data_IF_948081794460
#
_entry.id   IF_948081794460
#
_cell.length_a   1.000
_cell.length_b   1.000
_cell.length_c   1.000
_cell.angle_alpha   90.00
_cell.angle_beta   90.00
_cell.angle_gamma   90.00
#
_symmetry.space_group_name_H-M   'P 1'
#
loop_
_entity.id
_entity.type
_entity.pdbx_description
1 polymer ?
#
# COMPACT_ATOMS: atom_id res chain seq x y z
N UNK A 1 38.69 5.37 -24.47
CA UNK A 1 40.32 5.60 -23.74
C UNK A 1 40.07 4.95 -22.15
N UNK A 2 40.56 3.21 -22.52
CA UNK A 2 40.75 2.62 -21.19
C UNK A 2 41.69 3.74 -20.40
N UNK A 3 41.68 3.18 -18.97
CA UNK A 3 42.57 2.64 -18.43
C UNK A 3 41.96 2.26 -16.70
N UNK A 4 42.57 1.25 -16.35
CA UNK A 4 44.11 0.27 -16.03
C UNK A 4 43.72 -0.04 -14.76
N UNK A 5 44.27 -1.50 -14.85
CA UNK A 5 44.16 -2.44 -13.32
C UNK A 5 45.34 -2.56 -12.26
N UNK A 6 44.97 -2.60 -11.19
CA UNK A 6 45.16 -3.18 -9.76
C UNK A 6 46.92 -2.61 -9.82
N UNK A 7 47.38 -2.82 -8.32
CA UNK A 7 47.19 -4.19 -7.22
C UNK A 7 47.40 -3.69 -5.86
N UNK A 8 46.72 -5.31 -5.83
CA UNK A 8 46.88 -5.60 -3.55
C UNK A 8 47.75 -5.79 -3.54
N UNK A 9 47.78 -5.33 -1.92
CA UNK A 9 48.58 -5.90 -0.71
C UNK A 9 47.81 -6.57 0.56
N UNK A 10 48.39 -7.65 0.44
CA UNK A 10 48.34 -8.65 1.75
C UNK A 10 49.65 -7.82 2.43
N UNK A 11 49.11 -8.11 4.33
CA UNK A 11 49.07 -8.80 4.90
C UNK A 11 49.38 -9.12 6.19
N UNK A 12 48.49 -9.25 7.43
CA UNK A 12 49.46 -10.05 8.41
C UNK A 12 48.26 -10.61 9.34
N UNK A 13 48.31 -12.11 9.49
CA UNK A 13 48.03 -12.29 11.34
C UNK A 13 48.01 -11.75 12.29
N UNK A 14 46.97 -12.19 13.15
CA UNK A 14 47.27 -12.93 14.50
C UNK A 14 46.01 -13.27 15.00
N UNK A 15 46.72 -14.32 15.79
CA UNK A 15 45.36 -16.05 16.75
C UNK A 15 45.17 -15.06 17.45
N UNK A 16 43.68 -15.43 17.98
CA UNK A 16 43.10 -16.82 19.09
C UNK A 16 44.02 -16.77 20.23
N UNK A 17 42.76 -16.71 21.12
CA UNK A 17 42.38 -17.51 21.86
C UNK A 17 40.73 -17.20 22.29
N UNK A 18 40.01 -18.45 21.96
CA UNK A 18 39.19 -19.03 22.50
C UNK A 18 38.69 -19.32 24.10
N UNK A 19 37.43 -18.61 24.23
CA UNK A 19 36.49 -19.45 25.52
C UNK A 19 35.16 -19.58 25.53
N UNK A 20 34.81 -20.91 26.25
CA UNK A 20 33.60 -21.20 25.57
C UNK A 20 32.34 -20.62 27.11
N UNK A 21 31.48 -21.23 26.87
CA UNK A 21 30.28 -20.61 27.14
C UNK A 21 30.06 -21.19 28.15
N UNK A 22 29.15 -19.67 28.77
CA UNK A 22 28.35 -20.25 30.28
C UNK A 22 26.89 -20.26 29.86
N UNK A 23 26.17 -21.04 30.35
CA UNK A 23 24.58 -21.58 29.97
C UNK A 23 24.06 -20.73 31.16
N UNK A 24 23.03 -20.27 30.94
CA UNK A 24 22.30 -19.68 32.48
C UNK A 24 20.34 -20.26 31.71
N UNK A 25 20.13 -20.79 32.88
CA UNK A 25 18.62 -21.55 32.70
C UNK A 25 17.35 -20.15 33.39
N UNK A 26 16.59 -20.76 32.54
CA UNK A 26 14.76 -20.49 32.77
C UNK A 26 14.52 -19.05 33.80
N UNK A 27 13.82 -18.60 33.48
CA UNK A 27 13.09 -17.86 34.27
C UNK A 27 11.69 -17.69 33.47
N UNK A 28 10.36 -18.54 33.46
CA UNK A 28 9.28 -18.30 33.46
C UNK A 28 8.41 -17.88 34.12
N UNK A 29 7.54 -16.41 33.62
CA UNK A 29 6.66 -15.78 34.16
C UNK A 29 5.17 -15.89 33.31
N UNK A 30 4.40 -16.19 33.73
CA UNK A 30 3.01 -16.65 32.99
C UNK A 30 2.42 -15.34 33.80
N UNK A 31 2.15 -14.46 32.34
CA UNK A 31 0.79 -13.57 32.58
C UNK A 31 -0.90 -13.91 31.78
N UNK A 32 -1.46 -14.54 32.30
CA UNK A 32 -2.81 -14.81 31.88
C UNK A 32 -3.72 -13.27 32.25
N UNK A 33 -3.98 -13.15 30.87
CA UNK A 33 -4.85 -11.99 30.72
C UNK A 33 -6.26 -12.52 30.04
N UNK A 34 -7.09 -12.95 30.57
CA UNK A 34 -8.39 -13.29 30.06
C UNK A 34 -9.02 -11.98 29.60
N UNK A 35 -9.46 -11.94 28.39
CA UNK A 35 -10.99 -11.39 28.36
C UNK A 35 -11.67 -11.87 26.93
N UNK A 36 -12.67 -12.22 27.25
CA UNK A 36 -13.75 -12.79 26.47
C UNK A 36 -14.49 -11.32 25.66
N UNK A 37 -14.83 -11.62 24.39
CA UNK A 37 -14.98 -12.23 23.42
C UNK A 37 -16.33 -11.35 22.53
N UNK A 38 -16.57 -11.71 21.32
CA UNK A 38 -17.54 -11.27 20.18
C UNK A 38 -17.26 -12.05 18.73
N UNK A 39 -17.93 -13.18 18.88
CA UNK A 39 -17.60 -14.12 17.95
C UNK A 39 -18.43 -13.82 16.61
N UNK A 40 -17.88 -13.38 15.43
CA UNK A 40 -17.98 -13.39 14.22
C UNK A 40 -17.55 -15.05 13.32
N UNK A 41 -18.60 -15.98 13.82
CA UNK A 41 -18.12 -17.74 13.33
C UNK A 41 -17.77 -17.26 11.78
N UNK A 42 -16.35 -17.72 11.28
CA UNK A 42 -16.41 -17.89 9.64
C UNK A 42 -16.15 -19.32 10.21
N UNK A 43 -17.46 -19.47 8.74
CA UNK A 43 -17.42 -20.75 8.35
C UNK A 43 -16.41 -21.26 7.63
N UNK A 44 -15.42 -22.00 8.22
CA UNK A 44 -14.29 -22.33 7.05
C UNK A 44 -14.66 -23.65 6.96
N UNK A 45 -15.29 -24.00 5.99
CA UNK A 45 -15.30 -25.53 4.94
C UNK A 45 -14.06 -26.37 4.87
N UNK A 46 -13.90 -27.40 5.79
CA UNK A 46 -12.54 -28.00 6.22
C UNK A 46 -12.57 -28.83 4.95
N UNK A 47 -12.51 -28.38 3.80
CA UNK A 47 -12.14 -29.23 2.52
C UNK A 47 -11.08 -29.72 1.74
N UNK A 48 -9.87 -30.94 2.57
CA UNK A 48 -9.44 -31.15 1.68
C UNK A 48 -9.37 -31.69 0.61
N UNK A 49 -10.04 -31.03 -0.63
CA UNK A 49 -9.77 -31.74 -1.68
C UNK A 49 -8.31 -31.31 -2.61
N UNK A 50 -7.82 -32.98 -2.80
CA UNK A 50 -6.99 -32.94 -3.75
C UNK A 50 -7.48 -32.74 -5.21
N UNK A 51 -7.56 -31.34 -5.50
CA UNK A 51 -8.50 -31.34 -6.92
C UNK A 51 -7.07 -31.71 -7.94
N UNK A 52 -7.27 -32.50 -8.69
CA UNK A 52 -6.23 -32.81 -10.04
C UNK A 52 -6.59 -31.67 -11.05
N UNK A 53 -5.56 -31.51 -11.61
CA UNK A 53 -5.58 -30.30 -12.46
C UNK A 53 -6.81 -30.69 -13.98
N UNK A 54 -8.23 -30.90 -13.75
CA UNK A 54 -9.42 -30.17 -14.82
C UNK A 54 -9.09 -28.60 -14.53
N UNK A 55 -9.20 -27.70 -15.62
CA UNK A 55 -9.37 -26.61 -15.76
C UNK A 55 -10.40 -25.97 -15.14
N UNK A 56 -10.92 -24.86 -14.94
CA UNK A 56 -11.63 -24.17 -13.74
C UNK A 56 -13.47 -24.35 -13.83
N UNK A 57 -13.12 -25.49 -15.04
CA UNK A 57 -14.68 -26.27 -15.41
C UNK A 57 -15.22 -26.75 -13.56
N UNK A 58 -16.76 -26.10 -13.09
CA UNK A 58 -17.30 -26.28 -12.18
C UNK A 58 -16.98 -26.24 -10.73
N UNK A 59 -15.49 -25.13 -10.60
CA UNK A 59 -15.17 -24.43 -9.88
C UNK A 59 -16.31 -23.52 -9.17
N UNK A 60 -16.93 -23.17 -7.80
CA UNK A 60 -17.53 -22.02 -7.38
C UNK A 60 -17.57 -21.25 -6.57
N UNK A 61 -17.15 -19.94 -7.02
CA UNK A 61 -16.20 -18.69 -6.41
C UNK A 61 -17.57 -18.35 -5.89
N UNK A 62 -17.23 -18.42 -4.01
CA UNK A 62 -17.95 -17.34 -3.44
C UNK A 62 -17.72 -15.98 -3.10
N UNK A 63 -18.81 -15.55 -3.33
CA UNK A 63 -18.89 -13.59 -3.58
C UNK A 63 -18.83 -13.24 -2.02
N UNK A 64 -19.08 -12.24 -1.31
CA UNK A 64 -19.11 -11.18 -0.42
C UNK A 64 -19.42 -10.11 -0.90
N UNK A 65 -20.75 -9.30 -0.21
CA UNK A 65 -20.86 -7.80 -1.32
C UNK A 65 -19.72 -6.91 -0.44
N UNK A 66 -19.07 -6.14 -0.95
CA UNK A 66 -18.67 -5.18 0.01
C UNK A 66 -18.84 -3.26 -0.62
N UNK A 67 -18.81 -2.38 0.09
CA UNK A 67 -19.23 -1.07 -0.56
C UNK A 67 -18.08 -0.72 -2.23
N UNK A 68 -19.07 -0.41 -2.94
CA UNK A 68 -18.07 0.08 -3.97
C UNK A 68 -16.60 0.42 -3.97
N UNK A 69 -15.68 0.69 -3.95
CA UNK A 69 -14.37 1.23 -4.34
C UNK A 69 -14.44 2.89 -4.37
N UNK A 70 -15.35 3.27 -5.37
CA UNK A 70 -15.62 4.39 -5.28
C UNK A 70 -16.39 5.33 -3.93
N UNK A 71 -17.28 4.49 -3.04
CA UNK A 71 -17.93 4.77 -1.80
C UNK A 71 -16.94 4.58 -0.74
N UNK A 72 -16.25 3.61 -0.78
CA UNK A 72 -14.52 3.35 0.19
C UNK A 72 -13.98 4.56 -0.08
N UNK A 73 -13.62 5.13 -1.33
CA UNK A 73 -12.61 6.50 -1.77
C UNK A 73 -12.92 7.41 -1.08
N UNK A 74 -14.23 7.94 -1.10
CA UNK A 74 -14.89 9.14 -0.65
C UNK A 74 -15.47 8.54 0.99
N UNK A 75 -15.41 7.35 1.66
CA UNK A 75 -15.81 7.60 3.05
C UNK A 75 -14.35 7.73 3.79
N UNK A 76 -13.57 7.14 3.25
CA UNK A 76 -12.10 7.68 3.71
C UNK A 76 -11.09 9.00 3.53
N UNK A 77 -11.50 9.34 2.12
CA UNK A 77 -11.35 11.02 2.24
C UNK A 77 -10.34 10.74 1.05
N UNK A 78 -10.02 9.58 0.54
CA UNK A 78 -8.77 9.32 -0.22
C UNK A 78 -8.94 9.67 -1.57
N UNK A 79 -7.63 9.92 -2.57
CA UNK A 79 -7.14 10.40 -3.49
C UNK A 79 -7.69 9.58 -4.58
N UNK A 80 -7.37 8.36 -4.11
CA UNK A 80 -6.98 6.93 -5.26
C UNK A 80 -8.17 6.50 -4.71
N UNK A 81 -8.86 5.50 -5.91
CA UNK A 81 -9.73 4.27 -5.42
C UNK A 81 -8.96 3.23 -5.28
N UNK A 82 -8.66 1.92 -4.40
CA UNK A 82 -7.97 0.96 -4.79
C UNK A 82 -9.06 -0.56 -5.21
N UNK A 83 -8.47 -1.38 -5.47
CA UNK A 83 -9.38 -2.72 -5.91
C UNK A 83 -10.38 -2.90 -5.43
N UNK A 84 -11.78 -3.19 -6.37
CA UNK A 84 -12.76 -3.96 -5.59
C UNK A 84 -12.95 -5.31 -6.08
N UNK A 85 -11.81 -5.63 -6.82
CA UNK A 85 -11.93 -7.20 -7.33
C UNK A 85 -11.55 -8.17 -5.65
N UNK A 86 -12.42 -9.39 -6.24
CA UNK A 86 -12.70 -10.60 -5.72
C UNK A 86 -12.10 -11.64 -6.80
N UNK A 87 -10.71 -12.29 -6.59
CA UNK A 87 -9.84 -12.70 -7.67
C UNK A 87 -10.40 -14.41 -7.62
N UNK A 88 -10.30 -14.78 -8.67
CA UNK A 88 -10.70 -16.04 -8.59
C UNK A 88 -9.82 -17.70 -9.18
N UNK A 89 -8.47 -17.14 -9.10
CA UNK A 89 -7.64 -17.64 -10.03
C UNK A 89 -7.71 -18.28 -10.82
N UNK A 90 -8.76 -18.03 -12.03
CA UNK A 90 -8.92 -18.29 -13.23
C UNK A 90 -8.12 -17.51 -14.38
N UNK A 91 -8.18 -18.27 -15.30
CA UNK A 91 -7.80 -17.47 -17.02
C UNK A 91 -9.01 -17.51 -17.84
N UNK A 92 -9.39 -16.74 -18.55
CA UNK A 92 -9.75 -16.69 -19.99
C UNK A 92 -8.75 -16.00 -20.88
N UNK A 93 -8.45 -17.45 -22.23
CA UNK A 93 -7.63 -16.82 -23.55
C UNK A 93 -8.52 -16.08 -24.07
N UNK A 94 -7.31 -15.01 -24.64
CA UNK A 94 -8.44 -14.25 -25.72
C UNK A 94 -9.31 -15.12 -27.01
N UNK A 95 -10.26 -14.39 -27.11
CA UNK A 95 -11.55 -14.57 -27.82
C UNK A 95 -12.12 -16.11 -27.38
N UNK A 96 -11.60 -16.37 -26.55
CA UNK A 96 -12.49 -17.55 -25.91
C UNK A 96 -13.46 -17.31 -25.28
N UNK A 97 -15.06 -17.67 -25.27
CA UNK A 97 -16.30 -17.64 -24.70
C UNK A 97 -16.47 -18.51 -23.38
N UNK A 98 -16.01 -17.48 -22.38
CA UNK A 98 -16.47 -17.81 -20.67
C UNK A 98 -17.82 -18.01 -20.62
N UNK A 99 -18.22 -19.23 -20.09
CA UNK A 99 -19.67 -19.90 -19.51
C UNK A 99 -19.10 -19.94 -18.34
N UNK A 100 -20.68 -19.65 -17.69
CA UNK A 100 -21.03 -19.82 -16.07
C UNK A 100 -22.39 -19.32 -15.61
N UNK A 101 -22.66 -19.87 -14.26
CA UNK A 101 -23.69 -19.33 -13.59
C UNK A 101 -23.65 -18.72 -13.07
N UNK A 102 -24.43 -17.56 -12.55
CA UNK A 102 -24.41 -16.56 -11.41
C UNK A 102 -25.71 -16.88 -10.56
N UNK A 103 -25.45 -17.42 -8.90
CA UNK A 103 -25.52 -17.35 -8.19
C UNK A 103 -26.13 -16.49 -7.30
N UNK A 104 -27.57 -16.00 -7.40
CA UNK A 104 -27.51 -14.75 -6.47
C UNK A 104 -28.13 -15.01 -5.09
N UNK A 105 -27.59 -15.27 -3.86
CA UNK A 105 -27.96 -15.77 -3.15
C UNK A 105 -29.04 -15.16 -2.14
N UNK A 106 -28.76 -13.81 -2.26
CA UNK A 106 -29.27 -12.40 -1.40
C UNK A 106 -29.50 -11.71 -2.37
N UNK A 107 -29.75 -11.77 -3.75
CA UNK A 107 -30.35 -11.00 -4.75
C UNK A 107 -29.31 -10.06 -5.73
N UNK A 108 -28.20 -10.01 -5.42
CA UNK A 108 -27.10 -9.11 -5.93
C UNK A 108 -26.57 -10.03 -7.10
N UNK A 109 -26.39 -9.30 -7.83
CA UNK A 109 -25.49 -9.31 -8.86
C UNK A 109 -24.20 -9.32 -9.20
N UNK A 110 -23.42 -10.22 -9.40
CA UNK A 110 -21.64 -9.53 -9.61
C UNK A 110 -21.37 -8.56 -10.90
N UNK A 111 -20.39 -8.23 -11.26
CA UNK A 111 -19.97 -7.59 -12.31
C UNK A 111 -18.91 -8.80 -12.52
N UNK A 112 -18.75 -8.73 -13.97
CA UNK A 112 -17.27 -9.66 -14.34
C UNK A 112 -16.15 -8.99 -14.67
N UNK A 113 -14.77 -8.83 -14.41
CA UNK A 113 -14.19 -8.52 -15.08
C UNK A 113 -12.73 -8.98 -15.78
N UNK A 114 -12.35 -8.82 -16.77
CA UNK A 114 -11.50 -9.73 -17.17
C UNK A 114 -10.00 -8.97 -17.54
N UNK A 115 -9.01 -9.21 -17.85
CA UNK A 115 -7.88 -8.47 -18.07
C UNK A 115 -7.12 -8.20 -16.64
N UNK A 116 -6.00 -7.39 -16.95
CA UNK A 116 -4.73 -7.34 -16.35
C UNK A 116 -4.95 -5.39 -16.33
N UNK A 117 -4.18 -5.19 -14.77
CA UNK A 117 -4.39 -3.14 -15.12
C UNK A 117 -2.66 -3.43 -15.66
N UNK A 118 -2.79 -1.96 -16.71
CA UNK A 118 -1.03 -1.74 -17.44
C UNK A 118 -1.65 -0.61 -17.79
N UNK A 119 -1.41 0.63 -16.65
CA UNK A 119 -1.63 1.87 -18.20
C UNK A 119 -0.38 2.52 -18.74
N UNK A 120 0.20 1.89 -19.09
CA UNK A 120 1.38 2.16 -20.26
C UNK A 120 1.09 1.55 -21.20
N UNK A 121 0.67 0.02 -20.82
CA UNK A 121 0.21 -1.51 -21.66
C UNK A 121 -0.32 -0.69 -22.82
N UNK A 122 -0.80 -2.03 -24.06
CA UNK A 122 -1.63 -1.97 -25.16
C UNK A 122 -2.82 -2.30 -24.24
N UNK A 123 -3.19 -3.00 -23.49
CA UNK A 123 -4.54 -3.01 -22.62
C UNK A 123 -4.54 -2.45 -21.59
N UNK A 124 -5.17 -1.50 -20.99
CA UNK A 124 -4.85 -0.62 -19.73
C UNK A 124 -4.97 -0.78 -18.85
N UNK A 125 -6.31 -1.57 -18.78
CA UNK A 125 -7.53 -1.75 -17.75
C UNK A 125 -8.16 -3.51 -17.86
N UNK A 126 -8.41 -3.78 -16.96
CA UNK A 126 -9.59 -4.48 -17.50
C UNK A 126 -10.76 -4.01 -17.75
N UNK A 127 -11.47 -5.14 -18.30
CA UNK A 127 -12.68 -4.88 -19.25
C UNK A 127 -13.82 -5.50 -18.21
N UNK A 128 -14.89 -4.59 -18.16
CA UNK A 128 -16.06 -5.22 -17.40
C UNK A 128 -17.37 -5.33 -17.79
N UNK A 129 -17.87 -6.67 -17.59
CA UNK A 129 -19.24 -7.24 -18.19
C UNK A 129 -20.40 -7.18 -17.32
N UNK A 130 -21.52 -6.67 -17.48
CA UNK A 130 -22.68 -6.62 -16.83
C UNK A 130 -23.01 -8.17 -16.95
N UNK A 131 -23.83 -8.85 -15.74
CA UNK A 131 -23.89 -9.94 -16.12
C UNK A 131 -25.68 -10.27 -15.52
N UNK A 132 -26.43 -11.40 -16.08
CA UNK A 132 -27.51 -11.76 -15.36
C UNK A 132 -27.68 -13.04 -14.03
N UNK A 133 -28.56 -13.17 -13.55
CA UNK A 133 -28.37 -14.01 -12.48
C UNK A 133 -28.80 -15.92 -13.65
N UNK A 134 -28.40 -16.82 -13.13
CA UNK A 134 -28.12 -17.73 -14.36
C UNK A 134 -27.28 -17.81 -15.21
N UNK A 135 -27.47 -18.59 -16.11
CA UNK A 135 -26.05 -18.60 -16.89
C UNK A 135 -26.08 -17.52 -18.11
N UNK A 136 -24.61 -17.28 -18.34
CA UNK A 136 -23.86 -16.34 -18.82
C UNK A 136 -23.13 -16.83 -19.90
N UNK A 137 -22.45 -16.18 -20.68
CA UNK A 137 -21.63 -16.29 -22.27
C UNK A 137 -20.65 -14.97 -21.86
N UNK A 138 -19.55 -14.70 -21.92
CA UNK A 138 -18.74 -13.51 -21.94
C UNK A 138 -17.57 -14.09 -22.98
N UNK A 139 -17.41 -13.18 -24.28
CA UNK A 139 -16.31 -13.47 -25.02
C UNK A 139 -15.43 -12.03 -25.00
N UNK A 140 -14.32 -12.18 -23.83
CA UNK A 140 -13.14 -10.93 -24.11
C UNK A 140 -12.19 -11.02 -25.20
N UNK A 141 -11.88 -9.91 -26.17
CA UNK A 141 -11.44 -10.16 -27.08
C UNK A 141 -9.40 -9.87 -26.85
N UNK A 142 -9.04 -9.55 -25.49
CA UNK A 142 -7.70 -9.83 -25.10
C UNK A 142 -7.64 -11.09 -23.97
N UNK A 143 -8.57 -11.68 -23.54
CA UNK A 143 -8.44 -12.20 -21.84
C UNK A 143 -7.86 -11.63 -21.02
N UNK A 144 -7.81 -13.14 -19.92
CA UNK A 144 -7.18 -12.32 -19.17
C UNK A 144 -7.64 -12.96 -17.89
N UNK A 145 -6.85 -12.64 -16.58
CA UNK A 145 -7.26 -12.76 -15.13
C UNK A 145 -8.75 -12.89 -15.31
N UNK A 146 -9.34 -13.65 -14.28
CA UNK A 146 -10.77 -13.47 -14.24
C UNK A 146 -11.10 -12.74 -12.55
N UNK A 147 -11.85 -11.63 -12.66
CA UNK A 147 -12.61 -11.41 -11.03
C UNK A 147 -13.70 -10.86 -11.20
N UNK A 148 -14.13 -10.89 -9.91
CA UNK A 148 -16.07 -10.50 -10.05
C UNK A 148 -15.62 -8.65 -8.82
N UNK A 149 -16.58 -8.32 -8.76
CA UNK A 149 -17.30 -7.24 -7.68
C UNK A 149 -18.40 -7.64 -7.71
N UNK A 150 -18.98 -7.54 -6.42
CA UNK A 150 -20.40 -7.36 -5.79
C UNK A 150 -20.43 -6.16 -4.67
N UNK A 151 -21.33 -5.35 -5.49
CA UNK A 151 -21.29 -4.20 -4.35
C UNK A 151 -22.43 -4.24 -3.44
N UNK A 152 -22.15 -3.85 -2.25
CA UNK A 152 -23.66 -4.01 -1.51
C UNK A 152 -22.76 -4.24 0.40
N UNK A 153 -23.32 -4.66 1.32
CA UNK A 153 -23.06 -4.30 2.58
C UNK A 153 -23.00 -5.60 3.30
N UNK A 154 -22.54 -6.85 2.50
CA UNK A 154 -22.57 -8.26 2.94
C UNK A 154 -23.04 -9.65 2.49
N UNK A 155 -24.01 -9.13 1.66
CA UNK A 155 -25.08 -9.84 0.54
C UNK A 155 -24.33 -11.06 0.02
N UNK A 156 -24.51 -12.35 -0.19
CA UNK A 156 -23.56 -13.10 -1.06
C UNK A 156 -24.34 -13.68 -2.19
N UNK A 157 -23.11 -13.77 -3.05
CA UNK A 157 -23.23 -14.65 -4.59
C UNK A 157 -22.33 -15.52 -4.50
N UNK A 158 -22.49 -16.54 -5.84
CA UNK A 158 -21.58 -17.56 -6.04
C UNK A 158 -21.60 -17.20 -7.83
N UNK A 159 -20.24 -17.69 -7.80
CA UNK A 159 -20.30 -18.19 -9.87
C UNK A 159 -20.04 -19.28 -10.13
N UNK A 160 -20.38 -19.76 -10.75
CA UNK A 160 -20.36 -21.21 -11.31
C UNK A 160 -19.54 -21.42 -12.45
N UNK A 161 -18.13 -21.37 -12.75
CA UNK A 161 -17.40 -21.36 -14.20
C UNK A 161 -17.92 -23.19 -14.53
N UNK A 162 -18.14 -22.92 -15.79
CA UNK A 162 -18.51 -24.44 -16.75
C UNK A 162 -17.10 -24.70 -17.96
N UNK A 163 -17.11 -23.23 -18.74
CA UNK A 163 -16.31 -23.90 -20.09
C UNK A 163 -15.45 -22.48 -19.87
N UNK A 164 -14.48 -23.04 -21.00
CA UNK A 164 -13.41 -21.29 -21.29
C UNK A 164 -12.57 -20.52 -20.35
N UNK A 165 -12.89 -21.03 -18.97
CA UNK A 165 -12.06 -20.67 -18.01
C UNK A 165 -10.69 -21.79 -18.17
N UNK A 166 -9.19 -21.75 -17.13
CA UNK A 166 -8.42 -22.35 -17.19
C UNK A 166 -8.09 -21.46 -16.04
N UNK A 167 -7.48 -22.21 -14.89
CA UNK A 167 -6.69 -22.53 -13.63
C UNK A 167 -5.17 -21.46 -14.28
N UNK A 168 -5.03 -20.75 -13.34
CA UNK A 168 -3.16 -20.05 -13.23
C UNK A 168 -2.52 -20.30 -11.62
N UNK A 169 -1.31 -20.63 -12.15
CA UNK A 169 -0.57 -20.32 -10.79
C UNK A 169 -1.04 -19.48 -9.73
N UNK A 170 -1.68 -20.12 -8.57
CA UNK A 170 -1.97 -18.76 -7.17
C UNK A 170 -1.35 -19.58 -6.03
N UNK A 171 -0.75 -18.75 -5.67
CA UNK A 171 -0.20 -18.72 -4.05
C UNK A 171 -0.94 -18.03 -3.03
N UNK A 172 -2.47 -18.67 -2.44
CA UNK A 172 -3.06 -18.10 -1.28
C UNK A 172 -2.46 -18.42 0.22
N UNK A 173 -2.23 -17.36 1.07
CA UNK A 173 -1.78 -17.10 2.29
C UNK A 173 -2.25 -18.12 3.09
N UNK A 174 -1.74 -19.44 3.94
CA UNK A 174 -2.39 -20.01 5.00
C UNK A 174 -2.98 -21.27 3.92
N UNK A 175 -3.24 -21.54 2.78
CA UNK A 175 -4.00 -21.89 2.62
C UNK A 175 -3.01 -22.82 1.10
N UNK A 176 -2.33 -22.29 0.02
CA UNK A 176 -0.97 -23.08 -0.73
C UNK A 176 0.27 -23.24 0.42
N UNK A 177 0.46 -24.64 -0.25
CA UNK A 177 2.10 -24.80 0.18
C UNK A 177 3.07 -24.30 -0.35
N UNK A 178 4.02 -24.36 -0.32
CA UNK A 178 5.01 -23.91 -1.38
C UNK A 178 5.18 -24.89 -2.07
N UNK A 179 5.17 -26.07 -2.02
CA UNK A 179 5.62 -27.00 -2.74
C UNK A 179 4.33 -27.56 -3.79
N UNK A 180 3.09 -26.94 -3.32
CA UNK A 180 2.02 -26.92 -4.60
C UNK A 180 1.90 -26.20 -5.28
N UNK A 181 2.54 -25.03 -4.40
CA UNK A 181 2.86 -23.74 -5.61
C UNK A 181 3.83 -24.01 -6.72
N UNK A 182 4.67 -24.26 -6.23
CA UNK A 182 6.46 -25.08 -7.26
C UNK A 182 5.46 -26.03 -8.50
N UNK A 183 4.56 -26.99 -7.98
CA UNK A 183 3.94 -27.66 -9.03
C UNK A 183 2.95 -26.89 -10.16
N UNK A 184 1.80 -26.47 -9.46
CA UNK A 184 1.08 -24.98 -10.49
C UNK A 184 2.36 -24.50 -11.65
N UNK A 185 3.37 -23.77 -10.86
CA UNK A 185 4.46 -23.18 -11.95
C UNK A 185 4.82 -24.11 -12.19
N UNK A 186 4.74 -25.02 -12.64
CA UNK A 186 5.81 -26.45 -12.99
C UNK A 186 4.72 -26.84 -14.16
N UNK A 187 3.46 -27.27 -13.85
CA UNK A 187 2.76 -27.65 -14.45
C UNK A 187 1.09 -27.00 -15.59
N UNK A 188 0.90 -25.39 -15.25
CA UNK A 188 0.06 -24.62 -15.69
C UNK A 188 0.90 -23.28 -16.62
N UNK A 189 1.32 -23.94 -17.62
CA UNK A 189 2.45 -23.22 -18.21
C UNK A 189 2.00 -22.46 -19.33
N UNK A 190 1.19 -22.48 -19.71
CA UNK A 190 0.39 -22.21 -20.92
C UNK A 190 -0.48 -20.16 -20.57
N UNK A 191 -0.48 -19.87 -19.38
CA UNK A 191 -0.80 -19.22 -18.66
C UNK A 191 0.16 -17.90 -18.40
N UNK A 192 0.29 -16.75 -18.93
CA UNK A 192 1.39 -15.63 -18.89
C UNK A 192 1.21 -15.20 -17.54
N UNK A 193 0.31 -15.10 -16.70
CA UNK A 193 0.01 -14.37 -15.98
C UNK A 193 0.16 -15.44 -14.12
N UNK A 194 0.67 -15.10 -12.73
CA UNK A 194 0.27 -15.70 -12.26
C UNK A 194 -0.69 -14.76 -10.62
N UNK A 195 -0.79 -15.12 -9.87
CA UNK A 195 -0.99 -14.14 -8.23
C UNK A 195 -0.67 -14.94 -7.20
N UNK A 196 -0.21 -14.08 -6.16
CA UNK A 196 -0.27 -14.07 -4.78
C UNK A 196 -1.32 -12.91 -4.11
N UNK A 197 -2.13 -14.18 -3.73
CA UNK A 197 -2.90 -13.42 -2.59
C UNK A 197 -2.79 -13.82 -0.96
N UNK A 198 -2.90 -12.67 -0.07
CA UNK A 198 -3.31 -12.50 0.99
C UNK A 198 -4.94 -11.48 1.40
N UNK A 199 -5.41 -11.69 2.95
CA UNK A 199 -6.62 -11.23 2.88
C UNK A 199 -6.54 -9.71 2.36
N UNK A 200 -6.00 -9.12 2.39
CA UNK A 200 -6.13 -7.38 1.65
C UNK A 200 -5.05 -7.23 0.48
N UNK A 201 -4.64 -8.66 0.21
CA UNK A 201 -3.65 -7.98 -0.91
C UNK A 201 -4.24 -8.89 -2.08
N UNK A 202 -3.72 -8.32 -3.91
CA UNK A 202 -3.98 -9.11 -4.55
C UNK A 202 -2.23 -9.01 -5.59
N UNK A 203 -1.62 -10.01 -5.43
CA UNK A 203 -0.44 -9.45 -6.29
C UNK A 203 -0.11 -10.23 -7.81
N UNK A 204 -0.35 -9.66 -8.77
CA UNK A 204 -0.36 -10.17 -9.88
C UNK A 204 0.96 -9.79 -11.01
N UNK A 205 1.19 -11.16 -11.07
CA UNK A 205 2.83 -11.33 -11.91
C UNK A 205 2.66 -11.55 -13.61
N UNK A 206 3.62 -11.29 -13.81
CA UNK A 206 3.95 -11.68 -15.04
C UNK A 206 4.39 -13.23 -14.53
N UNK A 207 4.49 -14.64 -15.29
CA UNK A 207 4.67 -15.87 -15.08
C UNK A 207 6.26 -15.68 -14.95
N UNK A 208 6.65 -15.15 -16.25
CA UNK A 208 8.19 -14.71 -16.41
C UNK A 208 8.98 -14.28 -15.15
N UNK A 209 8.17 -12.99 -14.34
CA UNK A 209 8.75 -12.09 -13.15
C UNK A 209 8.44 -13.35 -12.17
N UNK A 210 7.56 -14.00 -12.49
CA UNK A 210 7.35 -15.17 -10.83
C UNK A 210 8.24 -16.05 -11.00
N UNK A 211 8.66 -16.46 -12.36
CA UNK A 211 10.10 -17.28 -12.06
C UNK A 211 11.42 -16.73 -11.54
N UNK A 212 11.75 -15.58 -11.98
CA UNK A 212 12.81 -15.37 -11.32
C UNK A 212 12.74 -15.23 -10.22
N UNK A 213 11.71 -15.01 -9.11
CA UNK A 213 12.14 -15.08 -7.96
C UNK A 213 10.89 -16.14 -7.43
N UNK A 214 11.02 -17.61 -7.68
CA UNK A 214 10.23 -18.74 -7.80
C UNK A 214 10.61 -19.41 -6.12
N UNK A 215 11.93 -19.07 -5.85
CA UNK A 215 12.41 -19.71 -4.79
C UNK A 215 12.37 -19.02 -3.24
N UNK A 216 11.48 -18.11 -3.18
CA UNK A 216 11.20 -16.91 -2.57
C UNK A 216 10.29 -17.63 -1.12
N UNK A 217 10.01 -17.42 0.25
CA UNK A 217 9.11 -17.55 1.08
C UNK A 217 7.96 -16.82 0.58
N UNK A 218 7.08 -17.52 -0.09
CA UNK A 218 5.99 -16.55 -0.67
C UNK A 218 5.01 -16.21 0.87
N UNK A 219 5.01 -16.56 1.82
CA UNK A 219 3.86 -16.85 2.83
C UNK A 219 4.43 -15.90 3.54
N UNK A 220 5.88 -15.90 3.95
CA UNK A 220 6.44 -14.55 4.54
C UNK A 220 6.47 -13.36 3.52
N UNK A 221 6.78 -13.40 2.35
CA UNK A 221 6.50 -12.28 1.64
C UNK A 221 5.23 -11.45 2.00
N UNK A 222 3.99 -12.89 1.67
CA UNK A 222 2.86 -12.09 1.81
C UNK A 222 2.53 -11.34 3.38
N UNK A 223 2.88 -12.07 4.58
CA UNK A 223 2.82 -11.42 5.93
C UNK A 223 3.65 -10.31 5.51
N UNK A 224 4.93 -10.02 5.25
CA UNK A 224 5.45 -8.75 4.99
C UNK A 224 4.38 -7.58 4.26
N UNK A 225 3.93 -8.08 3.14
CA UNK A 225 2.80 -7.01 2.19
C UNK A 225 1.96 -6.72 3.05
N UNK A 226 1.20 -7.94 4.11
CA UNK A 226 0.22 -7.30 4.99
C UNK A 226 0.46 -6.45 6.16
N UNK A 227 1.86 -6.82 6.58
CA UNK A 227 2.45 -5.71 7.85
C UNK A 227 2.48 -4.19 6.95
N UNK A 228 2.50 -4.29 6.00
CA UNK A 228 3.16 -2.84 4.99
C UNK A 228 1.51 -2.41 5.24
N UNK A 229 0.96 -2.98 4.51
CA UNK A 229 -0.58 -2.45 4.36
C UNK A 229 -1.17 -2.04 5.81
N UNK A 230 -0.96 -2.83 6.96
CA UNK A 230 -1.14 -2.55 8.61
C UNK A 230 -0.41 -1.08 9.25
N UNK A 231 0.75 -1.05 8.71
CA UNK A 231 1.38 0.21 8.98
C UNK A 231 0.34 1.15 8.95
N UNK A 232 0.31 1.41 7.28
CA UNK A 232 -0.12 2.38 6.75
C UNK A 232 -1.85 2.77 7.36
N UNK A 233 -2.86 1.48 7.31
CA UNK A 233 -4.07 1.65 8.22
C UNK A 233 -3.88 2.30 9.34
N UNK A 234 -3.12 2.02 10.10
CA UNK A 234 -2.79 2.27 11.22
C UNK A 234 -2.12 4.08 11.35
N UNK A 235 -1.75 4.62 10.90
CA UNK A 235 -0.92 5.69 10.39
C UNK A 235 -1.80 6.34 9.74
N UNK A 236 -2.86 6.04 9.13
CA UNK A 236 -4.30 6.61 8.39
C UNK A 236 -5.71 6.63 9.90
N UNK A 237 -4.91 6.08 10.84
CA UNK A 237 -6.31 5.83 11.97
C UNK A 237 -7.35 4.99 12.14
N UNK A 238 -7.08 4.19 11.08
CA UNK A 238 -7.95 2.97 10.51
C UNK A 238 -8.27 2.49 11.92
N UNK A 239 -9.09 2.15 13.33
CA UNK A 239 -9.08 1.53 14.01
C UNK A 239 -10.37 1.00 14.31
N UNK A 240 -11.30 1.13 13.51
CA UNK A 240 -12.65 0.79 13.85
C UNK A 240 -13.49 1.75 14.90
N UNK A 241 -12.96 2.62 15.03
CA UNK A 241 -13.68 3.26 16.49
C UNK A 241 -14.83 3.85 16.04
N UNK A 242 -15.27 4.01 14.35
CA UNK A 242 -16.30 4.61 14.30
C UNK A 242 -16.49 4.41 12.85
N UNK A 243 -17.83 3.85 12.23
CA UNK A 243 -17.94 3.45 10.68
C UNK A 243 -16.52 3.86 9.53
N UNK A 244 -16.52 5.36 9.65
CA UNK A 244 -15.66 6.02 8.63
C UNK A 244 -14.33 5.83 9.22
N UNK A 245 -14.07 5.42 10.00
CA UNK A 245 -12.38 4.97 10.69
C UNK A 245 -12.25 3.63 10.66
N UNK A 246 -13.09 2.49 9.90
CA UNK A 246 -13.08 1.18 9.79
C UNK A 246 -11.69 0.76 8.77
N UNK A 247 -11.17 0.13 9.07
CA UNK A 247 -10.12 -0.09 7.33
C UNK A 247 -11.12 -0.54 5.96
N UNK A 248 -10.31 -0.19 5.16
CA UNK A 248 -10.78 0.08 3.85
C UNK A 248 -11.06 -1.43 3.54
N UNK A 249 -12.87 -1.67 2.83
CA UNK A 249 -13.16 -3.06 2.62
C UNK A 249 -12.71 -3.38 1.51
N UNK A 250 -12.03 -4.53 1.60
CA UNK A 250 -11.21 -5.75 0.45
C UNK A 250 -9.87 -5.11 0.74
N UNK A 251 -9.21 -5.28 -0.74
CA UNK A 251 -8.08 -5.94 -0.71
C UNK A 251 -7.14 -4.16 -1.52
N UNK A 252 -5.80 -4.32 -1.66
CA UNK A 252 -4.74 -3.31 -2.59
C UNK A 252 -4.13 -4.71 -3.90
N UNK A 253 -4.35 -3.72 -5.51
CA UNK A 253 -3.88 -4.64 -6.13
C UNK A 253 -2.52 -3.94 -5.97
N UNK A 254 -1.28 -4.93 -6.87
CA UNK A 254 -0.11 -4.63 -6.93
C UNK A 254 0.05 -5.60 -8.23
N UNK A 255 0.57 -4.75 -8.71
CA UNK A 255 0.74 -5.34 -10.51
C UNK A 255 1.93 -5.19 -11.70
N UNK A 256 2.72 -6.30 -11.64
CA UNK A 256 3.83 -6.39 -12.53
C UNK A 256 3.23 -5.41 -13.72
N UNK A 257 3.92 -4.54 -14.44
CA UNK A 257 3.33 -3.64 -15.29
C UNK A 257 4.61 -3.79 -16.43
N UNK A 258 4.42 -3.44 -17.74
CA UNK A 258 5.00 -3.65 -18.74
C UNK A 258 5.98 -2.99 -18.95
N UNK A 259 5.69 -1.79 -18.55
CA UNK A 259 6.53 -0.63 -18.62
C UNK A 259 6.07 0.71 -17.78
N UNK A 260 7.23 1.40 -17.72
CA UNK A 260 7.25 2.98 -16.66
C UNK A 260 7.77 3.77 -17.45
N UNK A 261 7.40 5.06 -17.50
CA UNK A 261 8.01 6.02 -18.16
C UNK A 261 9.57 6.40 -17.59
N UNK A 262 10.34 6.65 -18.21
CA UNK A 262 11.62 7.12 -17.83
C UNK A 262 11.63 7.48 -17.15
N UNK A 263 12.56 7.04 -15.40
CA UNK A 263 12.81 8.29 -14.49
C UNK A 263 11.82 7.72 -13.52
N UNK A 264 10.98 7.24 -13.69
CA UNK A 264 9.55 6.50 -13.00
C UNK A 264 10.09 5.04 -12.35
N UNK A 265 9.79 5.27 -11.49
CA UNK A 265 10.47 3.61 -10.38
C UNK A 265 9.04 2.51 -10.25
N UNK A 266 8.09 3.29 -9.95
CA UNK A 266 6.60 2.67 -9.72
C UNK A 266 5.34 3.43 -10.11
N UNK A 267 4.55 3.45 -9.61
CA UNK A 267 3.15 3.90 -10.03
C UNK A 267 1.92 3.60 -9.66
N UNK A 268 1.48 4.49 -8.38
CA UNK A 268 -0.65 4.13 -8.71
C UNK A 268 -1.49 5.31 -8.66
N UNK A 269 -1.99 4.72 -9.13
CA UNK A 269 -3.57 5.17 -9.54
C UNK A 269 -4.71 4.59 -9.33
N UNK A 270 -6.13 4.37 -9.45
CA UNK A 270 -7.15 4.05 -9.43
C UNK A 270 -7.19 2.30 -9.44
N UNK A 271 -7.41 2.09 -8.52
CA UNK A 271 -7.67 0.22 -9.03
C UNK A 271 -6.07 -0.35 -7.96
N UNK A 272 -5.17 -0.06 -8.53
CA UNK A 272 -3.84 -0.48 -8.67
C UNK A 272 -2.61 0.27 -8.35
N UNK A 273 -1.92 -0.87 -7.66
CA UNK A 273 -0.23 -0.03 -7.94
C UNK A 273 1.03 -0.90 -8.91
N UNK A 274 1.26 0.14 -9.62
CA UNK A 274 2.22 -1.01 -10.72
C UNK A 274 3.99 -0.91 -10.72
N UNK A 275 4.57 -1.84 -10.39
CA UNK A 275 5.88 -1.78 -10.35
C UNK A 275 6.60 -2.47 -12.06
N UNK A 276 7.52 -2.17 -12.76
CA UNK A 276 8.55 -2.66 -13.55
C UNK A 276 8.85 -3.65 -13.47
N UNK A 277 9.35 -5.11 -14.53
CA UNK A 277 10.23 -6.30 -14.11
C UNK A 277 11.59 -5.84 -13.38
N UNK A 278 12.05 -4.67 -13.47
CA UNK A 278 12.88 -4.32 -12.39
C UNK A 278 13.21 -3.90 -11.41
N UNK A 279 11.79 -3.89 -10.41
CA UNK A 279 11.79 -3.88 -9.54
C UNK A 279 10.79 -4.96 -8.75
N UNK A 280 11.17 -6.54 -9.26
CA UNK A 280 10.65 -7.46 -9.00
C UNK A 280 11.80 -7.98 -7.69
N UNK A 281 12.66 -7.68 -7.76
CA UNK A 281 13.91 -7.70 -6.72
C UNK A 281 13.53 -7.32 -5.37
N UNK A 282 12.81 -6.25 -4.97
CA UNK A 282 12.49 -5.57 -4.01
C UNK A 282 11.14 -5.72 -3.98
N UNK A 283 9.95 -6.13 -4.75
CA UNK A 283 8.49 -6.03 -5.03
C UNK A 283 8.33 -7.96 -4.01
N UNK A 284 9.12 -8.35 -5.05
CA UNK A 284 8.65 -9.94 -4.69
C UNK A 284 9.96 -11.01 -4.08
N UNK A 285 10.27 -10.42 -2.98
CA UNK A 285 11.37 -11.15 -2.33
C UNK A 285 11.55 -10.45 -0.98
N UNK A 286 11.49 -11.49 -0.06
CA UNK A 286 11.42 -11.09 2.13
C UNK A 286 12.27 -10.31 1.67
N UNK A 287 13.92 -10.30 1.62
CA UNK A 287 14.63 -9.57 1.87
C UNK A 287 14.56 -8.38 1.34
N UNK A 288 14.52 -8.57 -0.03
CA UNK A 288 14.37 -6.91 -0.90
C UNK A 288 13.01 -6.27 -0.24
N UNK A 289 11.92 -6.86 -0.20
CA UNK A 289 10.96 -5.86 0.40
C UNK A 289 10.80 -4.97 1.77
N UNK A 290 11.85 -5.90 2.94
CA UNK A 290 12.04 -5.65 4.43
C UNK A 290 13.12 -4.09 4.37
N UNK A 291 14.23 -4.60 2.96
CA UNK A 291 15.57 -3.78 3.31
C UNK A 291 15.19 -2.69 2.14
N UNK A 292 14.29 -2.68 1.23
CA UNK A 292 14.64 -1.82 -0.16
C UNK A 292 13.38 -1.81 -0.94
N UNK A 293 11.79 -1.67 0.29
CA UNK A 293 10.70 -1.84 -0.66
C UNK A 293 10.06 -0.84 -0.74
N UNK A 294 11.02 0.41 -0.61
CA UNK A 294 10.44 1.95 -0.76
C UNK A 294 9.02 2.15 -1.83
N UNK A 295 9.46 1.95 -2.79
CA UNK A 295 8.90 1.93 -3.78
C UNK A 295 7.50 1.12 -3.99
N UNK A 296 7.25 -0.19 -3.27
CA UNK A 296 6.21 -0.54 -3.26
C UNK A 296 5.22 0.17 -1.75
N UNK A 297 5.70 0.60 -0.70
CA UNK A 297 4.67 0.75 0.30
C UNK A 297 4.93 2.70 0.18
N UNK A 298 5.66 3.37 -0.93
CA UNK A 298 5.79 4.10 -1.45
C UNK A 298 4.27 4.82 -2.70
N UNK A 299 4.01 3.55 -3.75
CA UNK A 299 2.61 3.51 -4.31
C UNK A 299 1.45 3.63 -3.05
N UNK A 300 1.43 2.74 -2.66
CA UNK A 300 0.70 2.34 -1.51
C UNK A 300 0.19 3.42 -0.59
N UNK A 301 1.08 4.19 -0.35
CA UNK A 301 0.69 5.53 0.42
C UNK A 301 -0.14 6.48 -0.25
N UNK A 302 0.13 6.39 -1.80
CA UNK A 302 -0.64 7.21 -2.46
C UNK A 302 -2.34 6.99 -2.72
N UNK A 303 -2.55 5.57 -2.36
CA UNK A 303 -4.03 5.24 -2.36
C UNK A 303 -4.38 5.74 -0.82
N UNK A 304 -3.66 5.81 0.10
CA UNK A 304 -3.55 6.23 1.58
C UNK A 304 -3.89 7.93 1.98
N UNK A 305 -3.51 8.75 0.77
CA UNK A 305 -3.10 10.10 0.67
C UNK A 305 -5.13 10.28 1.05
N UNK A 306 -5.10 11.49 1.77
CA UNK A 306 -6.90 12.27 1.71
C UNK A 306 -6.33 13.49 0.92
N UNK A 307 -7.73 13.84 0.47
CA UNK A 307 -7.45 14.68 -0.74
C UNK A 307 -7.45 16.16 0.04
N UNK A 308 -8.01 16.53 0.88
CA UNK A 308 -8.56 17.49 1.78
C UNK A 308 -7.38 18.33 2.31
N UNK A 309 -6.02 17.61 2.43
CA UNK A 309 -4.81 18.30 2.90
C UNK A 309 -3.55 18.26 2.18
N UNK A 310 -3.89 17.68 0.97
CA UNK A 310 -2.61 17.20 -0.23
C UNK A 310 -2.49 18.27 -1.23
N UNK A 311 -2.27 19.85 -1.01
CA UNK A 311 -1.48 20.53 -2.09
C UNK A 311 -1.07 20.23 -3.59
N UNK A 312 -0.97 20.26 -4.41
CA UNK A 312 -0.72 19.42 -5.63
C UNK A 312 0.50 19.30 -5.80
N UNK A 313 1.77 20.35 -5.15
CA UNK A 313 2.84 19.89 -4.92
C UNK A 313 3.78 19.22 -4.26
N UNK A 314 2.69 18.70 -3.02
CA UNK A 314 3.32 17.68 -2.00
C UNK A 314 2.38 16.45 -1.92
N UNK A 315 2.05 16.13 -3.35
CA UNK A 315 1.47 14.51 -4.20
C UNK A 315 2.66 13.51 -3.61
N UNK A 316 4.14 14.08 -4.23
CA UNK A 316 5.47 13.05 -4.12
C UNK A 316 5.53 13.01 -2.64
N UNK A 317 5.18 13.74 -2.15
CA UNK A 317 5.89 14.61 -0.33
C UNK A 317 5.05 13.84 0.60
N UNK A 318 3.59 14.19 0.55
CA UNK A 318 2.56 13.68 1.70
C UNK A 318 2.43 12.38 1.63
N UNK A 319 3.06 11.68 0.59
CA UNK A 319 2.81 10.13 0.27
C UNK A 319 3.59 9.28 1.40
N UNK A 320 4.94 10.66 1.58
CA UNK A 320 6.22 9.66 2.93
C UNK A 320 5.53 9.77 4.24
N UNK A 321 4.33 10.23 4.36
CA UNK A 321 4.00 9.79 5.68
C UNK A 321 3.90 8.44 5.98
N UNK A 322 3.03 8.08 5.00
CA UNK A 322 2.84 6.27 5.02
C UNK A 322 3.90 5.83 5.14
N UNK A 323 4.94 5.61 4.20
CA UNK A 323 6.22 5.68 3.81
C UNK A 323 7.45 5.67 4.93
N UNK A 324 7.40 6.16 5.51
CA UNK A 324 8.52 6.30 7.23
C UNK A 324 7.55 5.71 7.85
N UNK A 325 6.07 5.71 7.90
CA UNK A 325 5.64 4.94 8.80
C UNK A 325 5.75 3.12 9.11
N UNK A 326 5.88 2.76 7.49
CA UNK A 326 6.26 1.66 7.09
C UNK A 326 7.90 1.45 7.64
N UNK A 327 8.70 2.64 7.07
CA UNK A 327 10.03 2.26 7.81
C UNK A 327 9.91 1.69 9.09
N UNK A 328 9.43 2.23 10.00
CA UNK A 328 9.42 2.90 11.47
C UNK A 328 8.57 1.23 11.90
N UNK A 329 7.50 0.66 11.41
CA UNK A 329 6.97 -0.70 11.69
C UNK A 329 7.92 -1.96 11.14
N UNK A 330 8.69 -1.76 9.98
CA UNK A 330 9.90 -2.88 9.96
C UNK A 330 11.26 -2.46 9.83
N UNK A 331 11.12 -2.14 11.74
CA UNK A 331 13.06 -1.40 12.06
C UNK A 331 13.35 -0.93 11.07
N UNK A 332 13.53 -0.18 10.10
CA UNK A 332 14.11 0.31 9.17
C UNK A 332 15.18 2.06 9.76
N UNK A 333 16.28 2.11 9.29
CA UNK A 333 16.53 3.81 9.78
C UNK A 333 15.63 4.34 8.38
N UNK A 334 15.28 5.67 8.91
CA UNK A 334 14.68 6.43 8.45
C UNK A 334 15.30 7.44 7.03
N UNK A 335 14.98 6.95 6.05
CA UNK A 335 15.55 7.95 4.90
C UNK A 335 15.64 9.38 5.31
N UNK A 336 14.97 10.28 6.01
CA UNK A 336 15.66 11.39 6.50
C UNK A 336 16.71 11.86 7.11
N UNK A 337 17.62 10.40 7.44
CA UNK A 337 18.86 10.17 8.23
C UNK A 337 19.89 10.01 6.88
N UNK A 338 19.30 10.00 6.03
CA UNK A 338 20.03 9.51 4.69
C UNK A 338 21.09 10.54 4.83
N UNK A 339 22.41 10.73 5.22
CA UNK A 339 23.26 11.60 4.51
C UNK A 339 23.66 11.95 2.91
N UNK A 340 23.33 13.01 2.27
CA UNK A 340 24.12 13.12 1.22
C UNK A 340 25.45 13.22 1.02
N UNK A 341 26.14 12.24 0.57
CA UNK A 341 27.54 12.56 0.47
C UNK A 341 28.35 13.70 -0.42
N UNK A 342 27.51 14.84 -0.93
CA UNK A 342 28.52 15.62 -1.41
C UNK A 342 28.43 16.83 -0.50
N UNK A 343 27.34 16.95 0.52
CA UNK A 343 26.97 18.07 1.59
C UNK A 343 27.48 17.53 3.25
N UNK A 344 27.41 16.29 2.72
CA UNK A 344 27.96 15.57 4.67
C UNK A 344 26.31 15.77 5.52
N UNK A 345 25.37 16.20 4.58
CA UNK A 345 24.10 16.38 5.83
C UNK A 345 23.07 15.43 5.32
N UNK A 346 22.10 15.35 6.13
CA UNK A 346 20.96 14.76 6.20
C UNK A 346 19.55 15.89 6.21
N UNK A 347 18.40 15.58 5.14
CA UNK A 347 17.19 16.46 5.06
C UNK A 347 17.26 17.61 6.19
N UNK A 348 16.88 16.84 7.30
CA UNK A 348 16.64 17.78 8.78
C UNK A 348 18.18 18.70 8.73
N UNK A 349 19.25 18.48 8.40
CA UNK A 349 20.15 19.28 8.62
C UNK A 349 20.24 20.36 7.53
N UNK A 350 20.37 20.02 6.27
CA UNK A 350 20.30 20.85 5.22
C UNK A 350 19.08 21.45 4.92
N UNK A 351 17.64 21.12 5.57
CA UNK A 351 16.51 21.96 5.41
C UNK A 351 16.82 23.28 6.32
N UNK A 352 17.25 22.68 7.82
CA UNK A 352 17.29 23.76 8.52
C UNK A 352 18.45 24.78 8.55
N UNK A 353 19.62 24.74 7.17
CA UNK A 353 20.80 25.64 7.11
C UNK A 353 19.95 26.61 6.12
N UNK A 354 18.47 26.93 5.51
CA UNK A 354 18.10 27.44 4.68
C UNK A 354 16.85 28.43 5.57
N UNK A 355 16.59 28.27 6.86
CA UNK A 355 15.61 28.96 7.68
C UNK A 355 16.41 30.56 7.94
N UNK A 356 15.32 31.95 7.48
CA UNK A 356 15.99 32.95 7.60
C UNK A 356 16.34 33.33 6.56
N UNK A 357 16.76 32.44 5.38
CA UNK A 357 17.50 33.29 4.14
C UNK A 357 16.41 33.93 3.12
N UNK A 358 16.68 34.91 2.96
CA UNK A 358 16.00 35.65 1.78
C UNK A 358 15.21 35.22 1.01
N UNK A 359 13.86 35.66 0.42
CA UNK A 359 13.05 35.04 -0.28
C UNK A 359 12.97 33.49 -0.32
N UNK A 360 12.97 32.91 0.86
CA UNK A 360 12.33 31.17 1.14
C UNK A 360 11.23 31.17 0.94
N UNK A 361 11.24 30.29 0.41
CA UNK A 361 9.65 29.45 0.06
C UNK A 361 9.43 27.88 -0.11
N UNK A 362 8.63 27.90 0.72
CA UNK A 362 8.75 26.28 1.04
C UNK A 362 8.37 25.05 -0.51
N UNK A 363 8.01 25.87 -1.24
CA UNK A 363 7.41 25.33 -2.85
C UNK A 363 8.97 25.30 -3.70
N UNK A 364 9.40 26.26 -3.55
CA UNK A 364 10.67 26.20 -4.42
C UNK A 364 12.45 25.82 -3.73
N UNK A 365 12.30 26.03 -2.11
CA UNK A 365 13.86 26.03 -1.95
C UNK A 365 13.72 24.97 -1.08
N UNK A 366 12.86 23.95 -0.68
CA UNK A 366 13.35 22.75 -0.41
C UNK A 366 13.20 21.36 -1.12
N UNK A 367 13.94 20.41 -0.96
CA UNK A 367 13.79 19.25 -1.94
C UNK A 367 12.55 18.46 -1.19
N UNK A 368 12.43 17.32 -2.18
CA UNK A 368 11.15 16.34 -1.82
C UNK A 368 11.82 15.88 -0.62
N UNK A 369 12.92 15.34 0.04
CA UNK A 369 13.00 14.72 1.50
C UNK A 369 12.97 15.79 2.34
N UNK A 370 13.24 17.42 2.04
CA UNK A 370 13.29 18.25 2.93
C UNK A 370 11.90 19.04 3.27
N UNK A 371 11.10 18.70 2.04
CA UNK A 371 9.88 18.80 2.40
C UNK A 371 8.73 17.96 3.08
N UNK A 372 9.45 16.94 3.47
CA UNK A 372 8.96 15.72 3.96
C UNK A 372 9.23 15.84 5.90
N UNK A 373 10.47 16.67 6.12
CA UNK A 373 10.77 16.80 7.37
C UNK A 373 10.18 17.38 7.90
N UNK A 374 8.93 18.78 8.00
CA UNK A 374 7.77 19.58 8.58
C UNK A 374 7.08 18.55 8.94
N UNK A 375 6.71 17.49 8.16
CA UNK A 375 5.05 16.52 8.69
C UNK A 375 5.95 15.87 9.23
N UNK A 376 7.44 15.43 9.23
CA UNK A 376 7.97 14.10 10.32
C UNK A 376 8.09 14.56 11.72
N UNK A 377 8.50 16.19 11.58
CA UNK A 377 8.38 16.90 12.71
C UNK A 377 7.33 17.31 13.14
N UNK A 378 6.08 17.59 12.90
CA UNK A 378 4.69 17.42 13.79
C UNK A 378 4.54 15.81 14.61
N UNK A 379 4.41 14.87 13.83
CA UNK A 379 4.79 13.25 14.16
C UNK A 379 6.19 13.76 15.75
N UNK A 380 6.63 14.30 15.75
CA UNK A 380 8.06 14.15 16.90
C UNK A 380 7.54 15.13 18.17
N UNK A 381 6.96 16.25 17.52
CA UNK A 381 6.16 17.23 18.60
C UNK A 381 5.35 16.78 18.84
N UNK A 382 3.87 16.09 18.61
CA UNK A 382 2.80 16.06 19.05
C UNK A 382 2.70 13.80 19.36
N UNK A 383 3.45 13.30 19.28
CA UNK A 383 3.27 12.32 19.14
C UNK A 383 3.17 11.45 18.16
N UNK A 384 3.34 9.99 18.37
CA UNK A 384 3.28 8.70 17.36
C UNK A 384 1.27 8.01 16.52
N UNK A 385 0.52 9.53 17.44
CA UNK A 385 -0.60 8.97 17.07
C UNK A 385 -1.49 10.58 16.43
N UNK A 386 -0.49 11.53 16.45
CA UNK A 386 -0.46 13.07 15.48
C UNK A 386 -1.43 12.38 14.34
N UNK A 387 -0.87 11.70 13.39
CA UNK A 387 -1.30 11.61 12.30
C UNK A 387 -2.72 10.50 12.02
N UNK A 388 -2.70 9.60 13.04
CA UNK A 388 -4.22 9.27 13.21
C UNK A 388 -5.06 9.87 13.78
N UNK A 389 -5.01 11.27 14.27
CA UNK A 389 -5.75 12.15 14.98
C UNK A 389 -6.29 12.70 13.89
N UNK A 390 -5.16 13.24 13.14
CA UNK A 390 -5.67 14.75 11.92
C UNK A 390 -6.12 14.08 10.99
N UNK A 391 -6.02 12.34 10.35
CA UNK A 391 -7.06 12.06 9.24
C UNK A 391 -7.75 11.18 9.45
N UNK A 392 -8.48 11.19 10.76
CA UNK A 392 -9.55 10.68 11.82
C UNK A 392 -10.80 12.32 11.87
N UNK A 393 -9.92 13.31 12.54
CA UNK A 393 -10.82 14.40 12.04
C UNK A 393 -11.12 14.91 11.00
N UNK A 394 -9.94 15.36 9.90
CA UNK A 394 -10.41 15.10 8.70
C UNK A 394 -11.43 14.43 8.14
N UNK A 395 -11.56 12.86 7.79
CA UNK A 395 -12.79 12.03 7.78
C UNK A 395 -13.99 12.54 8.49
N UNK A 396 -14.11 12.55 9.76
CA UNK A 396 -15.30 12.80 10.52
C UNK A 396 -15.70 14.09 10.11
N UNK A 397 -15.27 15.66 9.46
CA UNK A 397 -15.73 16.56 9.08
C UNK A 397 -15.32 16.61 7.74
N UNK A 398 -15.17 15.87 6.82
CA UNK A 398 -15.13 15.66 5.19
C UNK A 398 -14.59 17.03 4.44
N UNK A 399 -14.08 17.68 5.02
CA UNK A 399 -13.87 18.96 3.84
C UNK A 399 -13.35 18.80 2.49
N UNK A 400 -14.51 19.33 1.63
CA UNK A 400 -14.26 19.25 0.06
C UNK A 400 -13.28 20.20 -0.41
N UNK A 401 -12.24 19.20 -1.28
CA UNK A 401 -11.40 19.97 -2.41
C UNK A 401 -10.98 19.31 -3.47
N UNK A 402 -11.00 20.33 -4.03
CA UNK A 402 -10.34 20.24 -5.60
C UNK A 402 -8.88 19.85 -5.47
N UNK A 403 -8.18 18.94 -6.46
CA UNK A 403 -6.76 19.32 -6.88
C UNK A 403 -5.80 20.32 -7.32
N UNK A 404 -6.96 21.27 -7.56
CA UNK A 404 -6.68 22.61 -8.37
C UNK A 404 -6.84 23.73 -6.88
N UNK A 405 -6.74 23.20 -6.24
CA UNK A 405 -7.40 24.16 -5.00
C UNK A 405 -6.27 24.25 -3.82
N UNK A 406 -4.95 24.53 -4.22
CA UNK A 406 -3.55 24.18 -3.70
C UNK A 406 -4.00 24.92 -2.30
N UNK A 407 -3.83 26.44 -2.35
CA UNK A 407 -3.86 27.02 -1.15
C UNK A 407 -5.34 27.00 -0.20
N UNK A 408 -5.94 26.13 -0.06
CA UNK A 408 -6.82 25.98 0.37
C UNK A 408 -6.79 24.60 1.09
N UNK A 409 -5.88 23.69 0.32
CA UNK A 409 -5.30 22.70 0.43
C UNK A 409 -3.96 22.63 1.95
N UNK A 410 -3.14 23.55 1.78
CA UNK A 410 -2.02 24.07 2.78
C UNK A 410 -2.92 24.85 3.59
N UNK A 411 -4.24 25.32 3.28
CA UNK A 411 -4.83 25.99 4.44
C UNK A 411 -5.45 25.05 5.85
N UNK A 412 -6.21 24.08 5.20
CA UNK A 412 -6.32 22.18 5.87
C UNK A 412 -5.06 21.94 6.54
N UNK A 413 -4.02 21.60 5.83
CA UNK A 413 -3.18 20.91 6.28
C UNK A 413 -2.99 21.75 7.67
N UNK A 414 -2.56 23.12 7.59
CA UNK A 414 -2.32 23.75 8.79
C UNK A 414 -3.17 24.18 9.83
N UNK A 415 -4.55 24.57 9.40
CA UNK A 415 -5.64 24.40 10.74
C UNK A 415 -5.62 23.20 11.01
N UNK A 416 -5.94 21.95 10.44
CA UNK A 416 -6.46 20.79 11.05
C UNK A 416 -4.71 20.24 12.21
N UNK A 417 -3.73 20.27 11.65
CA UNK A 417 -2.23 20.39 12.18
C UNK A 417 -2.62 20.99 13.88
N UNK A 418 -3.01 22.23 13.45
CA UNK A 418 -3.17 23.28 15.00
C UNK A 418 -4.14 23.00 15.55
N UNK A 419 -5.41 22.45 15.32
CA UNK A 419 -6.75 21.87 15.91
C UNK A 419 -6.02 20.68 16.68
N UNK A 420 -5.41 20.09 16.34
CA UNK A 420 -5.51 18.24 16.80
C UNK A 420 -3.84 18.54 17.71
N UNK A 421 -2.98 19.02 17.33
CA UNK A 421 -1.87 19.97 17.95
C UNK A 421 -2.57 20.00 19.39
N UNK A 422 -3.33 21.03 19.15
CA UNK A 422 -3.81 21.96 20.23
C UNK A 422 -2.68 23.02 20.53
N UNK A 423 -2.31 23.32 19.45
CA UNK A 423 -0.93 24.13 19.64
C UNK A 423 -1.62 25.49 18.40
N UNK A 424 -0.86 26.46 18.48
CA UNK A 424 -1.20 27.34 17.35
C UNK A 424 0.39 27.22 16.66
N UNK A 425 0.51 26.56 15.50
CA UNK A 425 1.28 26.19 14.55
C UNK A 425 1.51 27.40 13.81
N UNK A 426 1.51 28.52 13.82
CA UNK A 426 1.87 30.23 12.99
C UNK A 426 3.10 30.05 12.76
N UNK A 427 4.27 29.99 13.78
CA UNK A 427 5.07 29.90 13.44
C UNK A 427 6.11 28.59 13.19
N UNK A 428 5.56 27.99 13.21
CA UNK A 428 6.23 26.26 12.52
C UNK A 428 5.68 26.43 11.08
N UNK A 429 4.56 27.16 10.69
CA UNK A 429 4.04 26.30 9.31
C UNK A 429 4.88 28.14 8.27
N UNK A 430 4.96 29.39 8.89
CA UNK A 430 4.72 30.30 8.14
C UNK A 430 6.46 31.05 8.22
N UNK A 431 7.16 30.82 9.53
CA UNK A 431 8.38 31.43 9.88
C UNK A 431 9.20 30.00 9.33
N UNK A 432 9.37 29.24 9.82
CA UNK A 432 10.18 28.39 9.80
C UNK A 432 10.63 27.58 8.21
N UNK A 433 9.25 27.34 8.55
CA UNK A 433 8.98 26.29 6.71
C UNK A 433 8.29 27.03 5.53
N UNK A 434 8.15 28.55 5.87
CA UNK A 434 7.95 29.07 4.76
C UNK A 434 6.61 28.54 3.63
N UNK A 435 5.53 27.92 4.45
CA UNK A 435 3.81 27.20 3.82
C UNK A 435 3.83 28.30 3.03
N UNK A 436 3.26 28.53 2.44
CA UNK A 436 2.04 29.66 1.69
C UNK A 436 1.08 29.49 1.86
N UNK A 437 0.44 29.58 3.41
CA UNK A 437 -0.71 30.04 4.03
C UNK A 437 -1.50 30.92 3.77
N UNK A 438 -2.35 30.91 3.46
CA UNK A 438 -3.51 32.33 3.04
C UNK A 438 -3.77 33.11 4.27
N UNK A 439 -4.62 34.25 3.79
CA UNK A 439 -4.63 35.41 4.83
C UNK A 439 -5.87 34.42 5.80
N UNK A 440 -7.03 34.01 5.29
CA UNK A 440 -8.17 33.13 6.06
C UNK A 440 -7.48 32.27 7.04
N UNK A 441 -6.74 31.12 6.16
CA UNK A 441 -6.30 29.99 7.44
C UNK A 441 -5.34 30.77 8.36
N UNK A 442 -4.83 31.69 8.38
CA UNK A 442 -3.78 32.81 9.49
C UNK A 442 -4.88 33.11 10.47
N UNK A 443 -6.07 33.64 9.67
CA UNK A 443 -7.05 34.39 10.95
C UNK A 443 -8.34 32.90 11.71
N UNK A 444 -8.35 31.52 10.16
CA UNK A 444 -8.73 30.88 11.01
C UNK A 444 -8.37 30.11 12.13
N UNK A 445 -6.47 29.61 11.99
CA UNK A 445 -5.70 29.30 12.81
C UNK A 445 -5.37 30.27 14.52
N UNK A 446 -6.04 31.65 14.49
CA UNK A 446 -5.87 33.04 15.20
C UNK A 446 -7.26 32.51 15.70
N UNK A 447 -8.19 32.18 15.53
CA UNK A 447 -9.43 32.14 16.25
C UNK A 447 -9.66 30.40 16.89
N UNK A 448 -8.59 30.29 17.09
CA UNK A 448 -8.62 28.79 17.70
C UNK A 448 -8.05 29.16 18.95
N UNK A 449 -7.03 30.16 18.94
CA UNK A 449 -7.01 30.96 20.52
C UNK A 449 -5.60 29.98 21.40
N UNK A 450 -4.92 29.39 20.70
CA UNK A 450 -4.09 27.99 21.01
C UNK A 450 -3.00 28.52 21.65
N UNK A 451 -2.35 28.05 22.63
CA UNK A 451 -1.27 28.50 22.99
C UNK A 451 -0.04 27.97 22.15
N UNK A 452 0.78 28.31 21.96
CA UNK A 452 2.23 28.34 21.61
C UNK A 452 2.75 26.63 21.95
N UNK A 453 3.69 25.75 20.97
CA UNK A 453 4.17 24.70 20.70
C UNK A 453 5.22 24.90 22.35
N UNK A 454 4.97 23.57 23.26
CA UNK A 454 6.29 23.84 24.35
C UNK A 454 7.56 23.61 23.98
N UNK A 455 7.86 23.19 22.74
CA UNK A 455 9.09 22.71 22.00
C UNK A 455 8.62 22.97 20.72
N UNK A 456 10.24 23.82 19.98
CA UNK A 456 9.68 24.40 18.58
C UNK A 456 10.14 22.76 18.15
N UNK A 457 9.13 22.60 17.11
CA UNK A 457 8.74 21.58 16.15
C UNK A 457 9.58 21.42 15.18
N UNK A 458 10.33 22.73 15.11
CA UNK A 458 11.09 22.88 13.75
C UNK A 458 13.03 22.83 13.83
N UNK A 459 12.97 22.36 15.09
CA UNK A 459 14.11 21.90 15.75
C UNK A 459 14.43 20.25 16.25
N UNK A 460 13.35 19.69 15.97
CA UNK A 460 13.31 18.22 16.12
C UNK A 460 14.13 17.21 14.76
N UNK A 461 14.56 16.14 15.36
CA UNK A 461 15.53 15.25 14.67
C UNK A 461 14.61 14.02 14.98
N UNK A 462 14.70 12.93 14.00
CA UNK A 462 14.87 11.86 13.86
C UNK A 462 15.74 10.49 14.87
#
# INVERSE_FOLDING_TARGET
MRPARMPAAASTDAAVPADTPATSAFSRRAVLATLAGAGAATLLGTGTARAHATGGVGLTVPLIARPSAETERLRLGQALRATEFQPTGQYVPAGTALRFDVLPYDGLVPTLWVGQWDYYGTVTEPRSYALMPGANTVTDPHGGPVYFSLEGHGERAAVKFRTGATAMPVFTLGHTSEADYQRQLDTLTDVPVVELHAPRTIMTLTRDGALLYRDQDHAALLRLVEEIIEAESRISGLDGSKPVHRPKAGGYHFTEVSVVPSGVGAYATHGYNGFPRAYLDRATTVDGLRTRGWGLYHELGHLHQQMAYKPTGLTEVTVNIYSLAVQRALGQPSNLLTVDPKTGLNPFQSARAKFGTDGLTYEKSFGAYEKLVPLRQLELAFGDDFWPRLHRLVREENPQSDYTETAKRYRALSTYASRVSGRDLTDFFVRDWAFPIDATGLVEIAALQLSKPTVEPATLTD
#
